data_IF_335679860260
#
_entry.id   IF_335679860260
#
_cell.length_a   1.000
_cell.length_b   1.000
_cell.length_c   1.000
_cell.angle_alpha   90.00
_cell.angle_beta   90.00
_cell.angle_gamma   90.00
#
_symmetry.space_group_name_H-M   'P 1'
#
loop_
_entity.id
_entity.type
_entity.pdbx_description
1 polymer ?
#
# COMPACT_ATOMS: atom_id res chain seq x y z
N UNK A 1 18.79 -1.18 -21.12
CA UNK A 1 18.06 -0.45 -19.92
C UNK A 1 18.43 -0.14 -18.54
N UNK A 2 18.80 0.83 -18.15
CA UNK A 2 19.37 1.54 -16.56
C UNK A 2 18.61 0.70 -15.55
N UNK A 3 18.93 -0.28 -14.82
CA UNK A 3 17.72 -0.67 -13.19
C UNK A 3 17.56 0.51 -13.26
N UNK A 4 16.58 1.00 -12.68
CA UNK A 4 16.26 2.14 -11.75
C UNK A 4 16.36 1.22 -10.51
N UNK A 5 17.98 2.82 -10.21
CA UNK A 5 18.17 2.66 -8.62
C UNK A 5 16.82 2.70 -7.81
N UNK A 6 16.43 2.02 -7.07
CA UNK A 6 15.45 2.02 -5.50
C UNK A 6 16.40 2.81 -4.70
N UNK A 7 15.95 3.86 -4.14
CA UNK A 7 15.98 4.84 -3.54
C UNK A 7 15.11 4.82 -2.14
N UNK A 8 15.83 4.67 -0.67
CA UNK A 8 15.43 4.56 0.39
C UNK A 8 15.95 5.92 1.21
N UNK A 9 14.50 6.51 1.78
CA UNK A 9 14.91 7.47 2.95
C UNK A 9 14.14 6.92 4.14
N UNK A 10 14.98 7.51 4.99
CA UNK A 10 14.08 7.12 6.28
C UNK A 10 14.06 8.54 7.06
N UNK A 11 12.65 8.99 7.70
CA UNK A 11 12.59 10.25 8.34
C UNK A 11 11.92 9.78 9.95
N UNK A 12 12.01 10.64 10.32
CA UNK A 12 11.44 10.55 12.01
C UNK A 12 10.95 11.73 12.59
N UNK A 13 9.69 12.41 11.61
CA UNK A 13 8.83 13.48 11.72
C UNK A 13 8.69 13.93 13.58
N UNK A 14 7.60 12.62 14.22
CA UNK A 14 7.73 13.05 15.57
C UNK A 14 7.15 12.23 16.58
N UNK A 15 8.06 10.60 15.79
CA UNK A 15 8.30 9.60 16.38
C UNK A 15 8.57 8.64 15.93
N UNK A 16 7.61 7.61 15.76
CA UNK A 16 8.86 6.09 14.40
C UNK A 16 8.69 7.18 13.53
N UNK A 17 9.95 6.03 13.11
CA UNK A 17 10.65 6.38 11.53
C UNK A 17 9.52 5.94 10.81
N UNK A 18 9.57 6.79 9.77
CA UNK A 18 9.03 6.51 8.44
C UNK A 18 10.22 5.91 7.45
N UNK A 19 10.22 5.16 6.71
CA UNK A 19 10.61 5.12 5.36
C UNK A 19 9.79 5.30 4.13
N UNK A 20 10.87 6.29 3.23
CA UNK A 20 9.81 6.76 1.93
C UNK A 20 10.73 6.34 1.04
N UNK A 21 9.93 5.73 0.04
CA UNK A 21 10.21 5.25 -1.50
C UNK A 21 9.43 5.08 -2.86
N UNK A 22 10.32 5.34 -3.74
CA UNK A 22 9.11 5.35 -5.13
C UNK A 22 8.67 4.14 -5.35
N UNK A 23 7.68 4.21 -5.66
CA UNK A 23 7.41 2.37 -6.16
C UNK A 23 7.15 2.64 -7.89
N UNK A 24 7.95 1.68 -8.34
CA UNK A 24 7.91 1.81 -9.94
C UNK A 24 6.92 1.32 -10.38
N UNK A 25 6.95 2.75 -11.66
CA UNK A 25 5.56 2.97 -12.32
C UNK A 25 5.20 1.70 -13.43
N UNK A 26 5.49 0.34 -13.46
CA UNK A 26 4.70 -0.70 -13.40
C UNK A 26 3.83 -1.60 -12.01
N UNK A 27 4.52 -0.89 -11.01
CA UNK A 27 3.55 -1.42 -10.05
C UNK A 27 2.60 -0.35 -9.80
N UNK A 28 2.65 0.89 -10.12
CA UNK A 28 1.59 1.94 -10.33
C UNK A 28 0.67 1.68 -11.32
N UNK A 29 0.61 1.05 -12.39
CA UNK A 29 0.02 1.17 -13.43
C UNK A 29 -0.89 -0.33 -13.42
N UNK A 30 -0.13 -1.12 -12.73
CA UNK A 30 -0.85 -2.66 -12.20
C UNK A 30 -1.59 -2.37 -11.64
N UNK A 31 -1.91 -1.63 -10.09
CA UNK A 31 -2.48 -1.22 -9.17
C UNK A 31 -3.87 -0.67 -9.21
N UNK A 32 -3.36 0.63 -10.50
CA UNK A 32 -4.34 1.70 -10.78
C UNK A 32 -5.24 0.74 -12.06
N UNK A 33 -5.03 -0.13 -12.86
CA UNK A 33 -5.46 -1.05 -13.58
C UNK A 33 -6.30 -2.30 -12.68
N UNK A 34 -5.58 -2.42 -12.16
CA UNK A 34 -7.05 -3.88 -11.12
C UNK A 34 -7.96 -3.06 -10.10
N UNK A 35 -7.66 -1.99 -9.89
CA UNK A 35 -8.59 -1.03 -9.05
C UNK A 35 -9.80 -0.31 -9.99
N UNK A 36 -9.56 -0.22 -11.24
CA UNK A 36 -10.13 0.49 -12.01
C UNK A 36 -11.06 -0.73 -12.56
N UNK A 37 -10.09 -2.08 -13.12
CA UNK A 37 -11.27 -3.32 -13.48
C UNK A 37 -12.15 -3.64 -12.22
N UNK A 38 -12.03 -3.69 -11.18
CA UNK A 38 -13.03 -4.18 -10.12
C UNK A 38 -13.43 -2.78 -9.66
N UNK A 39 -13.88 -1.77 -9.93
CA UNK A 39 -14.58 -0.57 -9.64
C UNK A 39 -15.62 -0.71 -10.76
N UNK A 40 -15.25 -1.17 -11.82
CA UNK A 40 -15.97 -0.87 -13.27
C UNK A 40 -16.88 -1.78 -13.21
N UNK A 41 -16.88 -2.88 -12.55
CA UNK A 41 -17.69 -4.41 -12.19
C UNK A 41 -18.53 -4.34 -11.01
N UNK A 42 -19.88 -4.38 -11.44
CA UNK A 42 -20.56 -4.35 -9.88
C UNK A 42 -20.35 -5.39 -9.38
N UNK A 43 -20.31 -6.57 -9.79
CA UNK A 43 -20.23 -8.12 -8.69
C UNK A 43 -18.77 -7.84 -8.54
N UNK A 44 -17.71 -7.55 -8.94
CA UNK A 44 -16.74 -7.70 -8.19
C UNK A 44 -16.10 -6.67 -7.37
N UNK A 45 -16.70 -5.36 -7.92
CA UNK A 45 -16.94 -3.92 -6.70
C UNK A 45 -17.45 -4.69 -5.14
N UNK A 46 -18.62 -5.54 -5.24
CA UNK A 46 -19.09 -5.79 -4.14
C UNK A 46 -18.49 -7.41 -3.36
N UNK A 47 -18.02 -8.24 -4.00
CA UNK A 47 -17.10 -8.97 -4.02
C UNK A 47 -15.89 -8.65 -3.30
N UNK A 48 -15.42 -7.75 -3.44
CA UNK A 48 -14.26 -6.95 -3.29
C UNK A 48 -14.16 -5.92 -1.84
N UNK A 49 -15.62 -5.62 -1.90
CA UNK A 49 -15.83 -4.51 -0.60
C UNK A 49 -15.23 -4.57 0.48
N UNK A 50 -14.26 -3.71 0.76
CA UNK A 50 -13.97 -3.64 2.36
C UNK A 50 -14.37 -2.40 2.86
N UNK A 51 -15.26 -1.46 2.83
CA UNK A 51 -15.57 0.09 3.16
C UNK A 51 -16.45 -0.47 4.48
N UNK A 52 -16.87 -1.31 4.66
CA UNK A 52 -17.74 -1.68 5.55
C UNK A 52 -16.95 -1.58 7.38
N UNK A 53 -15.78 -1.21 7.13
CA UNK A 53 -14.40 -0.93 8.54
C UNK A 53 -14.29 0.70 8.27
N UNK A 54 -15.12 1.55 7.30
CA UNK A 54 -14.81 3.00 7.40
C UNK A 54 -16.01 3.74 8.06
N UNK A 55 -15.94 4.46 8.63
CA UNK A 55 -16.79 5.21 9.34
C UNK A 55 -17.85 6.35 8.87
N UNK A 56 -17.26 6.52 7.23
CA UNK A 56 -17.91 7.50 6.44
C UNK A 56 -19.02 7.26 4.93
N UNK A 57 -19.59 7.63 4.40
CA UNK A 57 -20.78 6.84 3.53
C UNK A 57 -19.76 6.73 2.00
N UNK A 58 -19.08 7.81 1.77
CA UNK A 58 -18.52 8.28 0.20
C UNK A 58 -17.24 7.26 -0.32
N UNK A 59 -16.47 6.86 0.78
CA UNK A 59 -14.99 6.34 0.48
C UNK A 59 -15.65 4.79 0.18
N UNK A 60 -14.68 4.15 -1.39
CA UNK A 60 -14.36 2.64 -1.41
C UNK A 60 -12.93 2.51 -0.59
N UNK A 61 -13.06 1.06 -0.14
CA UNK A 61 -12.04 0.35 0.08
C UNK A 61 -12.55 -0.75 -0.86
N UNK A 62 -11.38 -1.56 -1.79
CA UNK A 62 -11.56 -2.55 -2.48
C UNK A 62 -10.38 -3.44 -1.81
N UNK A 63 -10.50 -4.90 -2.03
CA UNK A 63 -9.34 -5.46 -1.69
C UNK A 63 -8.58 -5.65 -2.65
N UNK A 64 -7.25 -5.73 -3.10
CA UNK A 64 -6.64 -5.95 -4.47
C UNK A 64 -5.48 -7.24 -4.10
N UNK A 65 -5.66 -7.83 -5.53
CA UNK A 65 -4.95 -9.30 -5.07
C UNK A 65 -3.44 -8.81 -5.34
N UNK A 66 -2.96 -8.56 -4.77
CA UNK A 66 -1.28 -8.24 -4.76
C UNK A 66 -0.54 -9.19 -5.52
N UNK A 67 -1.22 -10.39 -5.21
CA UNK A 67 -0.06 -11.79 -5.72
C UNK A 67 -0.27 -11.88 -7.64
N UNK A 68 -1.18 -11.42 -8.05
CA UNK A 68 -1.34 -11.37 -9.27
C UNK A 68 -0.28 -10.81 -10.03
N UNK A 69 -0.12 -9.53 -9.60
CA UNK A 69 1.08 -8.65 -9.86
C UNK A 69 2.09 -9.20 -9.48
N UNK A 70 3.02 -9.44 -11.13
CA UNK A 70 4.37 -9.97 -11.07
C UNK A 70 5.37 -9.06 -10.22
N UNK A 71 5.93 -9.60 -9.28
CA UNK A 71 7.42 -9.15 -8.91
C UNK A 71 6.53 -8.04 -7.53
N UNK A 72 5.93 -7.17 -7.46
CA UNK A 72 5.11 -6.82 -6.42
C UNK A 72 5.11 -7.22 -4.67
N UNK A 73 4.51 -8.68 -4.60
CA UNK A 73 4.93 -9.29 -3.04
C UNK A 73 6.51 -9.05 -2.64
N UNK A 74 7.34 -9.30 -4.19
CA UNK A 74 9.01 -9.46 -4.09
C UNK A 74 9.30 -7.76 -3.82
N UNK A 75 8.90 -6.78 -3.97
CA UNK A 75 9.32 -5.73 -3.78
C UNK A 75 8.83 -5.02 -2.09
N UNK A 76 7.43 -5.61 -2.01
CA UNK A 76 6.64 -4.78 -0.62
C UNK A 76 7.96 -5.69 0.28
N UNK A 77 7.76 -6.98 0.30
CA UNK A 77 9.12 -7.61 0.85
C UNK A 77 10.48 -7.27 1.40
N UNK A 78 10.62 -6.62 0.17
CA UNK A 78 12.11 -5.90 -0.05
C UNK A 78 12.32 -4.56 0.80
N UNK A 79 10.96 -3.89 0.82
CA UNK A 79 10.78 -2.60 1.46
C UNK A 79 11.14 -2.81 3.07
N UNK A 80 9.85 -4.11 3.51
CA UNK A 80 9.49 -4.28 4.43
C UNK A 80 10.79 -4.54 5.50
N UNK A 81 11.71 -5.53 4.64
CA UNK A 81 12.93 -5.87 5.09
C UNK A 81 14.09 -4.59 5.51
N UNK A 82 14.72 -3.61 4.37
CA UNK A 82 14.95 -2.46 4.74
C UNK A 82 14.54 -1.46 5.51
N UNK A 83 13.13 -1.55 5.55
CA UNK A 83 13.06 -1.01 7.24
C UNK A 83 13.13 -1.62 8.47
N UNK A 84 12.98 -2.60 8.50
CA UNK A 84 13.01 -3.27 9.83
C UNK A 84 14.52 -3.30 10.18
N UNK A 85 15.53 -3.94 9.32
CA UNK A 85 16.63 -3.56 9.53
C UNK A 85 17.66 -2.28 9.81
N UNK A 86 16.71 -1.49 9.12
CA UNK A 86 17.47 -0.35 9.22
C UNK A 86 16.69 0.57 10.94
N UNK A 87 15.71 0.00 11.28
CA UNK A 87 14.73 0.57 12.42
C UNK A 87 14.80 0.15 12.93
N UNK A 88 15.06 -1.88 13.26
CA UNK A 88 14.08 -2.35 14.45
C UNK A 88 15.02 -3.74 13.83
N UNK A 89 16.48 -3.77 13.92
CA UNK A 89 17.55 -4.65 13.42
C UNK A 89 17.31 -6.03 14.39
N UNK A 90 16.94 -5.59 15.38
CA UNK A 90 16.67 -7.01 16.61
C UNK A 90 15.58 -7.71 16.65
N UNK A 91 15.11 -7.06 15.70
CA UNK A 91 13.70 -8.12 15.09
C UNK A 91 12.90 -8.37 13.50
N UNK A 92 14.27 -8.51 12.94
CA UNK A 92 14.45 -9.48 11.74
C UNK A 92 15.21 -10.98 12.55
N UNK A 93 14.63 -11.81 12.38
CA UNK A 93 14.90 -13.34 12.12
C UNK A 93 15.41 -13.30 11.24
N UNK A 94 16.38 -14.26 11.01
CA UNK A 94 16.47 -14.93 9.27
C UNK A 94 15.40 -15.10 8.38
N UNK A 95 14.39 -16.27 9.35
CA UNK A 95 13.32 -16.50 8.85
C UNK A 95 12.22 -16.24 8.52
N UNK A 96 12.25 -14.67 8.76
CA UNK A 96 10.48 -14.10 8.76
C UNK A 96 9.89 -14.71 7.80
N UNK A 97 8.86 -15.07 7.99
CA UNK A 97 8.07 -14.81 7.05
C UNK A 97 6.70 -13.41 6.97
N UNK A 98 7.08 -12.92 5.48
CA UNK A 98 6.10 -11.53 5.86
C UNK A 98 4.98 -11.94 4.79
N UNK A 99 3.70 -11.35 5.63
CA UNK A 99 2.18 -11.60 4.75
C UNK A 99 2.04 -9.68 4.36
N UNK A 100 1.26 -9.44 3.63
CA UNK A 100 0.57 -8.51 3.00
C UNK A 100 -0.77 -8.74 3.14
N UNK A 101 -1.05 -7.48 3.40
CA UNK A 101 -2.52 -7.59 3.24
C UNK A 101 -2.68 -5.76 2.10
N UNK A 102 -3.53 -5.59 1.05
CA UNK A 102 -2.82 -4.66 0.26
C UNK A 102 -4.64 -4.46 0.13
N UNK A 103 -4.96 -3.22 -0.28
CA UNK A 103 -6.36 -2.60 -0.34
C UNK A 103 -5.84 -1.12 -0.95
N UNK A 104 -7.10 -0.57 -1.89
CA UNK A 104 -6.92 0.51 -2.34
C UNK A 104 -8.13 1.82 -2.00
N UNK A 105 -8.30 2.67 -1.80
CA UNK A 105 -9.27 3.75 -1.14
C UNK A 105 -9.22 4.94 -1.75
N UNK A 106 -10.60 4.46 -2.35
CA UNK A 106 -11.03 5.90 -3.43
C UNK A 106 -11.29 7.20 -2.56
N UNK A 107 -10.69 8.04 -3.19
CA UNK A 107 -11.49 9.23 -2.36
C UNK A 107 -11.47 10.72 -3.15
N UNK A 108 -12.56 11.24 -3.37
CA UNK A 108 -13.35 12.33 -4.02
C UNK A 108 -12.78 13.65 -3.09
N UNK A 109 -13.29 14.70 -3.33
CA UNK A 109 -13.20 15.89 -2.99
C UNK A 109 -14.49 16.19 -1.79
N UNK A 110 -13.79 16.50 -0.31
CA UNK A 110 -14.44 16.34 1.13
C UNK A 110 -14.22 15.09 2.03
N UNK A 111 -13.67 13.95 1.01
CA UNK A 111 -13.57 12.82 1.57
C UNK A 111 -12.39 13.43 2.93
N UNK A 112 -12.52 12.42 4.05
CA UNK A 112 -11.37 12.05 4.84
C UNK A 112 -11.69 10.58 5.49
N UNK A 113 -10.37 10.29 5.76
CA UNK A 113 -10.30 9.10 6.69
C UNK A 113 -9.60 9.62 8.04
N UNK A 114 -11.12 9.30 9.13
CA UNK A 114 -10.77 9.23 10.29
C UNK A 114 -9.79 8.75 11.11
N UNK A 115 -9.00 9.01 12.49
CA UNK A 115 -8.01 8.75 13.02
C UNK A 115 -8.62 7.35 13.35
N UNK A 116 -7.69 6.17 12.72
CA UNK A 116 -7.86 4.44 12.90
C UNK A 116 -6.66 4.13 13.58
N UNK A 117 -6.88 2.36 13.66
CA UNK A 117 -5.30 1.97 13.95
C UNK A 117 -5.41 0.87 12.74
N UNK A 118 -4.36 0.08 12.48
CA UNK A 118 -4.13 -0.84 11.91
C UNK A 118 -3.21 -1.86 12.35
N UNK A 119 -4.26 -3.72 12.48
CA UNK A 119 -3.99 -4.43 13.01
C UNK A 119 -2.72 -5.40 12.14
N UNK A 120 -1.47 -4.28 12.24
CA UNK A 120 -0.39 -5.40 11.77
C UNK A 120 0.58 -4.70 12.47
N UNK A 121 2.00 -5.51 12.00
CA UNK A 121 3.23 -4.76 12.57
C UNK A 121 3.80 -3.59 11.82
N UNK A 122 3.61 -3.39 10.21
CA UNK A 122 4.05 -2.74 9.68
C UNK A 122 2.59 -2.16 8.90
N UNK A 123 2.48 -0.71 8.67
CA UNK A 123 1.99 -0.33 7.66
C UNK A 123 2.55 0.70 6.86
N UNK A 124 1.65 0.97 5.39
CA UNK A 124 2.34 1.55 4.53
C UNK A 124 1.10 2.24 3.72
N UNK A 125 1.49 3.20 2.79
CA UNK A 125 0.37 3.97 2.24
C UNK A 125 1.21 4.51 0.57
N UNK A 126 0.30 4.47 -0.07
CA UNK A 126 0.97 4.54 -1.77
C UNK A 126 0.02 5.68 -2.22
N UNK A 127 0.43 6.61 -2.87
CA UNK A 127 -0.13 7.91 -4.00
C UNK A 127 -0.22 7.27 -4.91
N UNK A 128 -1.44 6.62 -5.86
CA UNK A 128 -1.40 5.59 -7.08
C UNK A 128 -2.14 7.05 -8.13
N UNK A 129 -3.27 7.72 -7.51
CA UNK A 129 -3.43 9.00 -8.57
C UNK A 129 -3.99 10.11 -7.68
N UNK A 130 -3.49 10.95 -8.01
CA UNK A 130 -3.46 12.59 -7.31
C UNK A 130 -4.06 13.46 -7.70
N UNK A 131 -5.35 14.14 -7.76
CA UNK A 131 -5.76 15.16 -8.95
C UNK A 131 -4.80 16.37 -8.97
N UNK A 132 -4.61 16.76 -10.03
CA UNK A 132 -3.65 17.69 -10.82
C UNK A 132 -3.96 19.07 -9.88
N UNK A 133 -3.23 19.97 -9.25
CA UNK A 133 -2.79 21.25 -8.34
C UNK A 133 -3.70 22.17 -9.57
#
# INVERSE_FOLDING_TARGET
MAEEQISFDIYQPFGPSVLKTKLPQIYVDALNKQSDDILNDEEKSKERDWSHNLAEKEKKEISIDHMAINGLPEFLATISKEYTKRVLPEYLPENTKIAFRVWTVSQWAGDFNPMHIHDSNLSGVCFLKIPPE
#
